data_IF_890666896924
#
_entry.id   IF_890666896924
#
_cell.length_a   1.000
_cell.length_b   1.000
_cell.length_c   1.000
_cell.angle_alpha   90.00
_cell.angle_beta   90.00
_cell.angle_gamma   90.00
#
_symmetry.space_group_name_H-M   'P 1'
#
loop_
_entity.id
_entity.type
_entity.pdbx_description
1 polymer ?
#
# COMPACT_ATOMS: atom_id res chain seq x y z
N UNK A 1 9.30 -17.19 5.67
CA UNK A 1 7.96 -16.51 5.04
C UNK A 1 8.45 -15.41 4.46
N UNK A 2 8.36 -15.05 3.44
CA UNK A 2 8.37 -13.87 2.54
C UNK A 2 6.36 -13.14 2.09
N UNK A 3 6.59 -11.69 2.95
CA UNK A 3 5.40 -11.09 3.11
C UNK A 3 4.48 -10.53 1.89
N UNK A 4 5.39 -10.99 0.77
CA UNK A 4 4.55 -11.36 -0.52
C UNK A 4 3.79 -12.20 -0.98
N UNK A 5 4.40 -13.32 -0.40
CA UNK A 5 3.99 -14.40 -0.94
C UNK A 5 2.45 -14.85 0.19
N UNK A 6 2.79 -14.22 1.76
CA UNK A 6 1.66 -14.14 2.75
C UNK A 6 0.15 -13.27 1.97
N UNK A 7 0.46 -12.15 1.15
CA UNK A 7 -0.55 -11.27 1.25
C UNK A 7 -0.96 -11.84 -0.39
N UNK A 8 -0.15 -12.61 -1.47
CA UNK A 8 -0.87 -13.22 -2.63
C UNK A 8 -1.48 -14.73 -2.35
N UNK A 9 -1.59 -15.30 -0.99
CA UNK A 9 -1.85 -16.55 -0.40
C UNK A 9 -3.39 -16.61 -0.62
N UNK A 10 -3.31 -14.72 0.68
CA UNK A 10 -4.65 -14.11 0.76
C UNK A 10 -5.34 -13.31 0.08
N UNK A 11 -5.19 -12.97 -1.20
CA UNK A 11 -5.92 -12.97 -2.29
C UNK A 11 -5.63 -10.82 -2.05
N UNK A 12 -4.86 -10.49 -1.23
CA UNK A 12 -4.78 -8.82 -1.16
C UNK A 12 -3.44 -8.23 -2.05
N UNK A 13 -2.71 -9.24 -2.64
CA UNK A 13 -1.87 -8.59 -4.04
C UNK A 13 -1.33 -9.77 -5.28
N UNK A 14 -1.23 -9.24 -6.42
CA UNK A 14 -0.73 -10.21 -7.27
C UNK A 14 0.75 -10.05 -7.40
N UNK A 15 1.66 -10.43 -7.53
CA UNK A 15 3.27 -10.41 -7.61
C UNK A 15 3.73 -11.73 -8.56
N UNK A 16 4.17 -11.09 -9.25
CA UNK A 16 4.61 -11.45 -10.60
C UNK A 16 5.79 -11.23 -11.22
N UNK A 17 6.77 -11.69 -11.82
CA UNK A 17 8.19 -11.31 -12.08
C UNK A 17 8.56 -9.76 -12.06
N UNK A 18 8.39 -9.85 -10.16
CA UNK A 18 9.02 -8.27 -9.99
C UNK A 18 7.62 -6.98 -9.83
N UNK A 19 6.81 -7.29 -10.63
CA UNK A 19 5.70 -6.27 -10.41
C UNK A 19 4.67 -6.89 -9.50
N UNK A 20 4.28 -6.11 -8.99
CA UNK A 20 3.28 -6.20 -7.59
C UNK A 20 2.03 -5.02 -8.00
N UNK A 21 1.01 -5.50 -7.71
CA UNK A 21 -0.34 -5.18 -7.99
C UNK A 21 -1.42 -5.25 -6.93
N UNK A 22 -1.55 -4.01 -6.30
CA UNK A 22 -2.64 -4.24 -5.13
C UNK A 22 -4.27 -4.55 -5.45
N UNK A 23 -4.48 -5.73 -5.05
CA UNK A 23 -5.99 -6.10 -5.57
C UNK A 23 -7.11 -6.12 -4.93
N UNK A 24 -6.60 -5.65 -3.63
CA UNK A 24 -7.83 -5.62 -2.85
C UNK A 24 -7.04 -4.24 -1.76
N UNK A 25 -7.24 -3.10 -1.72
CA UNK A 25 -6.56 -1.86 -1.16
C UNK A 25 -7.31 -2.01 0.22
N UNK A 26 -8.62 -1.99 0.82
CA UNK A 26 -9.54 -1.58 1.86
C UNK A 26 -9.14 -3.07 2.75
N UNK A 27 -8.85 -4.51 2.36
CA UNK A 27 -8.64 -5.58 2.59
C UNK A 27 -7.19 -5.80 3.02
N UNK A 28 -6.33 -4.90 2.49
CA UNK A 28 -5.12 -5.31 2.36
C UNK A 28 -4.20 -3.86 3.98
N UNK A 29 -5.48 -3.02 3.99
CA UNK A 29 -5.34 -1.84 4.90
C UNK A 29 -5.36 -2.70 6.11
N UNK A 30 -6.80 -3.25 6.10
CA UNK A 30 -7.08 -3.95 7.34
C UNK A 30 -5.86 -4.71 7.86
N UNK A 31 -5.48 -6.01 7.03
CA UNK A 31 -4.50 -6.47 7.55
C UNK A 31 -3.10 -6.25 7.84
N UNK A 32 -3.10 -4.85 7.77
CA UNK A 32 -1.99 -4.28 8.07
C UNK A 32 -1.81 -3.65 9.87
N UNK A 33 -0.53 -3.35 9.96
CA UNK A 33 -0.19 -2.86 11.41
C UNK A 33 -0.76 -1.29 11.42
N UNK A 34 -1.24 -0.79 12.89
CA UNK A 34 -1.52 0.42 13.19
C UNK A 34 -0.26 1.29 12.25
N UNK A 35 1.06 0.95 12.19
CA UNK A 35 2.11 1.40 11.65
C UNK A 35 1.38 1.97 10.45
N UNK A 36 0.64 1.22 9.77
CA UNK A 36 0.48 1.70 8.02
C UNK A 36 0.08 3.13 8.08
N UNK A 37 -1.11 3.25 9.00
CA UNK A 37 -1.94 4.41 9.50
C UNK A 37 -0.86 6.08 9.85
N UNK A 38 0.37 5.61 10.54
CA UNK A 38 1.19 6.45 11.54
C UNK A 38 2.25 7.16 9.39
N UNK A 39 2.55 5.79 9.12
CA UNK A 39 3.44 6.37 7.80
C UNK A 39 2.68 7.00 6.78
N UNK A 40 1.42 6.52 6.58
CA UNK A 40 0.67 6.92 5.58
C UNK A 40 0.72 8.56 5.64
N UNK A 41 -0.39 8.57 7.13
CA UNK A 41 -0.14 9.61 7.95
C UNK A 41 1.01 10.86 7.84
N UNK A 42 1.90 10.48 8.12
CA UNK A 42 3.72 11.17 7.86
C UNK A 42 3.86 11.68 6.27
N UNK A 43 3.75 10.93 5.95
CA UNK A 43 4.01 10.36 3.94
C UNK A 43 2.99 11.84 3.24
N UNK A 44 1.85 11.72 3.75
CA UNK A 44 0.37 12.64 3.54
C UNK A 44 0.90 14.17 3.34
N UNK A 45 1.50 14.34 5.14
CA UNK A 45 1.99 15.38 5.83
C UNK A 45 2.78 15.79 5.23
N UNK A 46 4.33 15.31 4.77
CA UNK A 46 5.24 15.83 4.20
C UNK A 46 5.46 15.49 3.08
N UNK A 47 4.70 15.28 2.31
CA UNK A 47 4.67 15.48 0.66
C UNK A 47 3.00 16.72 0.23
N UNK A 48 2.18 16.58 1.08
CA UNK A 48 1.70 17.67 1.14
C UNK A 48 1.30 19.05 1.71
N UNK A 49 2.54 19.40 1.92
CA UNK A 49 2.92 20.56 2.14
C UNK A 49 3.18 21.53 1.33
N UNK A 50 3.74 20.52 -0.32
CA UNK A 50 4.05 20.92 -1.41
C UNK A 50 4.77 19.86 -1.88
N UNK A 51 4.46 19.42 -2.99
CA UNK A 51 4.77 18.37 -4.32
C UNK A 51 3.97 17.19 -5.04
N UNK A 52 2.81 17.21 -4.54
CA UNK A 52 2.16 16.09 -5.90
C UNK A 52 0.77 16.43 -5.50
N UNK A 53 0.19 17.59 -5.94
CA UNK A 53 -1.16 17.48 -6.43
C UNK A 53 -1.56 15.95 -7.47
N UNK A 54 -2.27 15.08 -6.93
CA UNK A 54 -2.46 14.24 -8.14
C UNK A 54 -3.07 14.32 -9.18
N UNK A 55 -2.67 14.46 -10.33
CA UNK A 55 -2.62 15.25 -11.61
C UNK A 55 -4.08 14.41 -11.91
N UNK A 56 -5.46 14.38 -12.01
CA UNK A 56 -6.49 13.78 -12.82
C UNK A 56 -5.48 13.89 -14.20
N UNK A 57 -5.46 12.78 -14.78
CA UNK A 57 -5.37 12.43 -16.18
C UNK A 57 -6.10 10.90 -16.51
#
# INVERSE_FOLDING_TARGET
>A
MDAAGVLQKAGLIRYARGQMEVTDRPSLEAASCECYHVVRREFTHLLGGSGAAVRPD
#
